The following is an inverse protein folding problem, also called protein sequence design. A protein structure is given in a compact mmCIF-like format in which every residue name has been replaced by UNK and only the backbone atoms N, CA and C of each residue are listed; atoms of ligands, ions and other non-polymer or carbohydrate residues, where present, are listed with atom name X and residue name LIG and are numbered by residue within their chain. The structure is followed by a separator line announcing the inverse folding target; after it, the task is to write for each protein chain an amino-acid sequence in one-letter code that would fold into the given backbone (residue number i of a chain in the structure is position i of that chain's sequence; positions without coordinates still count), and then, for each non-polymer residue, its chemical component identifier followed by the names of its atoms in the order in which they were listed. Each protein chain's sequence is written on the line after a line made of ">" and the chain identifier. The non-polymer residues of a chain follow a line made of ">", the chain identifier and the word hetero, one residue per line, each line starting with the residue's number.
data_IF_524811684563
#
_entry.id   IF_524811684563
#
_cell.length_a   1.000
_cell.length_b   1.000
_cell.length_c   1.000
_cell.angle_alpha   90.00
_cell.angle_beta   90.00
_cell.angle_gamma   90.00
#
_symmetry.space_group_name_H-M   'P 1'
#
loop_
_entity.id
_entity.type
_entity.pdbx_description
1 polymer ?
#
# COMPACT_ATOMS: atom_id res chain seq x y z
N UNK A 1 -20.54 -18.34 -8.59
CA UNK A 1 -20.10 -18.74 -7.63
C UNK A 1 -19.10 -19.88 -7.88
N UNK A 2 -17.81 -19.76 -7.78
CA UNK A 2 -17.12 -20.93 -8.02
C UNK A 2 -17.21 -21.85 -7.06
N UNK A 3 -17.44 -23.61 -7.85
CA UNK A 3 -18.05 -24.57 -7.15
C UNK A 3 -16.55 -24.54 -5.79
N UNK A 4 -16.79 -24.98 -4.90
CA UNK A 4 -15.85 -25.28 -3.67
C UNK A 4 -14.76 -26.49 -3.54
N UNK A 5 -13.89 -25.81 -3.41
CA UNK A 5 -12.63 -26.73 -3.81
C UNK A 5 -11.93 -26.86 -2.41
N UNK A 6 -10.76 -27.37 -2.04
CA UNK A 6 -9.87 -27.70 -1.08
C UNK A 6 -8.48 -27.36 -2.20
N UNK A 7 -8.92 -27.59 -3.13
CA UNK A 7 -7.35 -27.66 -4.19
C UNK A 7 -7.34 -26.30 -4.85
N UNK A 8 -6.07 -25.85 -5.17
CA UNK A 8 -5.95 -24.38 -5.73
C UNK A 8 -6.16 -25.35 -7.46
N UNK A 9 -6.80 -23.99 -8.21
CA UNK A 9 -6.63 -24.40 -9.45
C UNK A 9 -5.58 -24.06 -10.40
N UNK A 10 -5.31 -24.66 -11.72
CA UNK A 10 -4.26 -24.56 -12.55
C UNK A 10 -3.47 -23.25 -12.84
N UNK A 11 -4.24 -22.26 -12.73
CA UNK A 11 -3.65 -20.52 -12.75
C UNK A 11 -3.25 -20.50 -11.25
N UNK A 12 -3.58 -21.02 -10.21
CA UNK A 12 -3.09 -20.89 -8.98
C UNK A 12 -2.13 -21.43 -8.92
N UNK A 13 -1.80 -22.77 -8.69
CA UNK A 13 -0.79 -23.32 -8.64
C UNK A 13 0.05 -22.91 -9.64
N UNK A 14 0.34 -22.54 -10.75
CA UNK A 14 1.32 -21.96 -11.93
C UNK A 14 1.30 -20.18 -11.15
N UNK A 15 0.91 -19.82 -10.47
CA UNK A 15 1.34 -18.40 -10.00
C UNK A 15 1.96 -18.71 -8.67
N UNK A 16 1.38 -19.59 -8.06
CA UNK A 16 2.52 -20.45 -6.75
C UNK A 16 3.78 -20.44 -6.88
N UNK A 17 4.19 -21.22 -7.74
CA UNK A 17 5.12 -21.66 -8.48
C UNK A 17 6.00 -20.56 -8.86
N UNK A 18 5.83 -19.98 -9.92
CA UNK A 18 6.51 -18.62 -10.19
C UNK A 18 6.44 -17.63 -8.97
N UNK A 19 5.36 -17.33 -8.35
CA UNK A 19 6.13 -16.48 -7.10
C UNK A 19 7.05 -16.75 -6.39
N UNK A 20 7.18 -18.63 -6.00
CA UNK A 20 8.05 -19.18 -5.30
C UNK A 20 9.13 -19.45 -5.51
N UNK A 21 9.40 -19.71 -6.98
CA UNK A 21 11.15 -19.51 -7.41
C UNK A 21 11.36 -17.91 -7.75
N UNK A 22 10.39 -17.18 -7.62
CA UNK A 22 10.90 -15.51 -7.66
C UNK A 22 11.29 -15.43 -5.93
N UNK A 23 10.98 -15.87 -5.08
CA UNK A 23 11.19 -15.79 -3.83
C UNK A 23 12.75 -16.60 -3.40
N UNK A 24 12.87 -17.80 -3.78
CA UNK A 24 14.18 -18.42 -3.83
C UNK A 24 14.66 -17.79 -4.29
N UNK A 25 14.92 -17.61 -5.56
CA UNK A 25 15.89 -16.78 -6.46
C UNK A 25 16.82 -15.44 -5.74
N UNK A 26 15.52 -14.44 -5.75
CA UNK A 26 15.88 -13.39 -5.30
C UNK A 26 15.48 -12.48 -4.16
N UNK A 27 14.38 -12.98 -3.12
CA UNK A 27 14.15 -12.12 -1.82
C UNK A 27 14.64 -12.82 -0.79
N UNK A 28 14.73 -14.44 -0.95
CA UNK A 28 15.28 -15.13 0.41
C UNK A 28 17.32 -14.71 0.36
N UNK A 29 17.45 -14.60 -1.03
CA UNK A 29 18.88 -14.20 -0.93
C UNK A 29 19.49 -12.71 -0.08
N UNK A 30 18.98 -11.72 -0.65
CA UNK A 30 18.93 -10.86 -0.46
C UNK A 30 18.44 -10.41 1.36
N UNK A 31 17.54 -11.23 1.75
CA UNK A 31 16.75 -10.28 3.13
C UNK A 31 17.53 -10.13 4.37
N UNK A 32 18.63 -11.22 4.58
CA UNK A 32 19.81 -10.90 5.83
C UNK A 32 20.48 -9.40 4.95
N UNK A 33 21.31 -9.32 3.86
CA UNK A 33 21.50 -7.89 3.46
C UNK A 33 20.87 -6.79 3.95
N UNK A 34 18.85 -6.92 3.37
CA UNK A 34 18.66 -5.85 3.39
C UNK A 34 17.48 -5.42 5.02
N UNK A 35 18.02 -6.33 5.74
CA UNK A 35 17.31 -6.13 7.06
C UNK A 35 18.61 -5.55 7.83
N UNK A 36 20.20 -5.94 7.47
CA UNK A 36 20.97 -5.26 8.57
C UNK A 36 21.12 -4.34 7.96
N UNK A 37 21.04 -3.62 6.50
CA UNK A 37 20.93 -2.41 6.22
C UNK A 37 19.62 -1.39 6.63
N UNK A 38 18.48 -2.06 6.88
CA UNK A 38 17.17 -0.95 6.90
C UNK A 38 16.72 -0.39 6.16
N UNK A 39 17.10 -0.32 5.02
CA UNK A 39 16.35 0.05 3.58
C UNK A 39 16.04 -0.10 2.75
N UNK A 40 14.88 0.53 1.77
CA UNK A 40 14.06 0.07 1.06
C UNK A 40 14.74 -0.48 -0.05
N UNK A 41 14.48 -2.34 -0.34
CA UNK A 41 15.07 -3.01 -0.97
C UNK A 41 14.45 -2.67 -2.63
N UNK A 42 14.99 -1.71 -3.37
CA UNK A 42 14.72 -0.69 -4.49
C UNK A 42 15.05 -1.53 -5.54
N UNK A 43 16.34 -2.40 -5.85
CA UNK A 43 16.33 -3.27 -6.89
C UNK A 43 15.70 -4.54 -6.82
N UNK A 44 14.87 -5.08 -5.61
CA UNK A 44 14.17 -6.23 -5.78
C UNK A 44 12.52 -6.03 -6.26
N UNK A 45 12.28 -4.88 -5.52
CA UNK A 45 10.87 -4.26 -5.89
C UNK A 45 10.91 -3.82 -7.49
N UNK A 46 11.94 -3.51 -8.53
CA UNK A 46 12.36 -3.23 -9.41
C UNK A 46 12.29 -4.71 -10.21
N UNK A 47 12.62 -5.72 -9.90
CA UNK A 47 12.68 -6.83 -10.14
C UNK A 47 11.32 -7.59 -10.60
N UNK A 48 10.89 -7.30 -8.85
CA UNK A 48 9.21 -7.65 -9.03
C UNK A 48 8.09 -7.29 -10.10
N UNK A 49 8.75 -5.60 -10.48
CA UNK A 49 7.71 -4.85 -11.15
C UNK A 49 8.12 -5.73 -12.35
N UNK A 50 9.66 -5.61 -12.86
CA UNK A 50 9.51 -6.40 -14.11
C UNK A 50 9.11 -7.47 -14.64
N UNK A 51 8.76 -8.28 -13.28
CA UNK A 51 8.31 -9.37 -13.79
C UNK A 51 6.47 -9.27 -13.73
N UNK A 52 6.46 -8.35 -13.14
CA UNK A 52 5.09 -8.20 -13.70
C UNK A 52 4.32 -8.33 -11.94
N UNK A 53 5.01 -8.57 -10.96
CA UNK A 53 4.69 -9.08 -9.55
C UNK A 53 4.29 -7.69 -8.77
N UNK A 54 4.23 -6.36 -9.08
CA UNK A 54 4.65 -5.15 -8.76
C UNK A 54 3.65 -3.90 -9.79
N UNK A 55 2.18 -4.15 -9.37
CA UNK A 55 1.61 -3.13 -10.07
C UNK A 55 0.08 -3.51 -10.07
N UNK A 56 -0.64 -2.21 -10.68
CA UNK A 56 -1.90 -2.19 -10.81
C UNK A 56 -2.43 -3.69 -11.59
N UNK A 57 -1.87 -3.45 -12.67
CA UNK A 57 -2.31 -5.34 -13.79
C UNK A 57 -2.05 -6.53 -12.65
N UNK A 58 -1.48 -6.72 -12.15
CA UNK A 58 -0.85 -7.89 -10.88
C UNK A 58 -2.32 -7.65 -9.89
N UNK A 59 -2.50 -6.93 -9.30
CA UNK A 59 -3.34 -6.39 -8.12
C UNK A 59 -5.09 -6.61 -9.10
N UNK A 60 -5.47 -6.37 -10.49
CA UNK A 60 -6.72 -6.43 -10.67
C UNK A 60 -6.88 -7.67 -11.25
N UNK A 61 -5.67 -8.54 -11.79
CA UNK A 61 -5.96 -10.12 -12.23
C UNK A 61 -6.25 -10.79 -10.66
N UNK A 62 -5.35 -10.25 -9.63
CA UNK A 62 -5.65 -11.00 -8.64
C UNK A 62 -6.93 -10.92 -7.87
N UNK A 63 -7.30 -9.95 -8.43
CA UNK A 63 -8.90 -9.07 -7.60
C UNK A 63 -10.08 -10.11 -8.67
N UNK A 64 -9.58 -10.16 -9.53
CA UNK A 64 -10.96 -11.19 -10.53
C UNK A 64 -10.66 -12.58 -10.76
N UNK A 65 -10.06 -13.10 -9.88
CA UNK A 65 -10.15 -14.30 -9.46
C UNK A 65 -11.87 -14.40 -8.41
N UNK A 66 -12.47 -15.23 -9.00
CA UNK A 66 -13.52 -15.60 -8.20
C UNK A 66 -13.86 -16.66 -6.97
N UNK A 67 -12.31 -17.28 -6.80
CA UNK A 67 -12.38 -18.12 -5.50
C UNK A 67 -11.11 -16.54 -4.51
N UNK A 68 -10.70 -15.47 -4.82
CA UNK A 68 -10.25 -14.59 -3.86
C UNK A 68 -8.94 -15.30 -3.36
N UNK A 69 -8.23 -16.63 -3.72
CA UNK A 69 -7.07 -17.38 -3.44
C UNK A 69 -5.62 -17.06 -4.51
N UNK A 70 -6.00 -16.32 -5.40
CA UNK A 70 -4.91 -15.74 -6.35
C UNK A 70 -4.04 -14.98 -5.90
N UNK A 71 -4.58 -13.54 -4.47
CA UNK A 71 -3.52 -12.95 -4.40
C UNK A 71 -3.29 -13.24 -2.86
N UNK A 72 -3.93 -14.21 -1.95
CA UNK A 72 -3.14 -15.07 -0.69
C UNK A 72 -2.29 -15.67 -1.29
N UNK A 73 -2.25 -16.59 -2.32
CA UNK A 73 -1.21 -17.57 -2.22
C UNK A 73 -0.09 -16.92 -2.97
N UNK A 74 -0.01 -15.57 -3.57
CA UNK A 74 1.20 -14.92 -4.09
C UNK A 74 1.82 -13.52 -3.17
N UNK A 75 1.04 -13.72 -1.95
CA UNK A 75 1.23 -12.97 -0.48
C UNK A 75 2.10 -13.86 0.15
N UNK A 76 1.39 -15.17 0.14
CA UNK A 76 2.04 -16.35 0.70
C UNK A 76 3.45 -16.62 0.34
N UNK A 77 3.37 -16.99 -0.30
CA UNK A 77 5.03 -17.41 -1.26
C UNK A 77 5.93 -15.70 -1.71
N UNK A 78 5.39 -15.04 -1.36
CA UNK A 78 6.38 -13.57 -1.18
C UNK A 78 7.14 -13.51 -0.06
N UNK A 79 5.82 -13.50 0.95
CA UNK A 79 6.30 -13.98 2.11
C UNK A 79 7.26 -15.06 2.69
N UNK A 80 7.27 -16.04 2.40
CA UNK A 80 7.80 -17.29 2.46
C UNK A 80 9.26 -16.83 2.38
N UNK A 81 9.56 -16.10 1.17
CA UNK A 81 10.83 -14.75 1.27
C UNK A 81 11.73 -14.61 1.78
N UNK A 82 11.37 -13.53 2.59
CA UNK A 82 11.17 -12.43 3.28
C UNK A 82 9.81 -11.87 3.60
N UNK A 83 9.82 -11.37 5.17
CA UNK A 83 8.44 -10.66 5.64
C UNK A 83 8.61 -9.02 5.12
N UNK A 84 9.67 -8.20 5.49
CA UNK A 84 10.11 -6.98 5.40
C UNK A 84 9.80 -7.07 3.51
N UNK A 85 10.62 -7.42 2.57
CA UNK A 85 10.76 -7.72 1.13
C UNK A 85 9.29 -7.86 0.83
N UNK A 86 8.62 -8.68 1.27
CA UNK A 86 7.33 -8.82 0.92
C UNK A 86 6.15 -7.73 1.25
N UNK A 87 6.38 -7.08 2.45
CA UNK A 87 5.83 -5.84 2.47
C UNK A 87 6.23 -4.74 1.82
N UNK A 88 7.55 -5.20 1.16
CA UNK A 88 8.21 -3.93 0.23
C UNK A 88 7.64 -3.66 -1.01
N UNK A 89 7.06 -4.70 -1.75
CA UNK A 89 6.61 -5.48 -2.78
C UNK A 89 4.70 -5.02 -2.47
N UNK A 90 4.21 -5.42 -1.39
CA UNK A 90 2.41 -5.68 -1.06
C UNK A 90 2.34 -3.89 -0.84
N UNK A 91 3.26 -2.97 -0.27
CA UNK A 91 2.91 -2.06 0.56
C UNK A 91 1.88 -1.20 0.11
N UNK A 92 1.80 -0.84 -1.14
CA UNK A 92 1.54 0.12 -1.99
C UNK A 92 -0.36 -0.33 -2.34
N UNK A 93 -0.03 -1.85 -1.95
CA UNK A 93 -1.61 -1.87 -1.89
C UNK A 93 -3.03 -1.18 -1.16
N UNK A 94 -2.31 -0.60 -0.03
CA UNK A 94 -2.77 0.19 0.64
C UNK A 94 -3.47 0.77 0.57
N UNK A 95 -2.48 1.96 0.01
CA UNK A 95 -3.13 3.56 -0.25
C UNK A 95 -3.64 2.95 -1.77
N UNK A 96 -3.73 2.35 -2.97
CA UNK A 96 -4.41 1.94 -4.17
C UNK A 96 -5.74 1.36 -3.45
N UNK A 97 -5.87 0.62 -2.61
CA UNK A 97 -6.99 0.18 -2.27
C UNK A 97 -7.76 1.17 -1.43
N UNK A 98 -7.04 2.36 -0.77
CA UNK A 98 -7.98 3.11 0.11
C UNK A 98 -8.85 4.18 -0.99
N UNK A 99 -8.10 4.52 -1.66
CA UNK A 99 -8.16 5.14 -2.96
C UNK A 99 -9.70 4.58 -3.67
N UNK A 100 -9.28 3.31 -4.21
CA UNK A 100 -10.22 2.56 -5.17
C UNK A 100 -11.31 2.51 -4.20
N UNK A 101 -11.42 2.32 -3.34
CA UNK A 101 -12.78 1.76 -2.22
C UNK A 101 -13.59 3.80 -1.84
N UNK A 102 -12.73 4.87 -1.70
CA UNK A 102 -13.54 5.91 -1.82
C UNK A 102 -13.84 6.91 -2.63
N UNK A 103 -12.56 6.74 -3.24
CA UNK A 103 -12.15 7.81 -4.73
C UNK A 103 -13.28 8.23 -5.89
N UNK A 104 -13.53 8.64 -6.19
CA UNK A 104 -13.97 8.77 -7.73
C UNK A 104 -13.55 8.10 -8.81
N UNK A 105 -14.38 8.03 -9.89
CA UNK A 105 -13.67 7.20 -10.96
C UNK A 105 -12.29 8.28 -11.69
N UNK A 106 -12.23 9.13 -11.21
CA UNK A 106 -11.54 9.95 -12.27
C UNK A 106 -9.80 10.32 -10.87
N UNK A 107 -10.48 9.72 -9.89
CA UNK A 107 -9.11 9.83 -8.46
C UNK A 107 -9.00 8.76 -9.26
N UNK A 108 -9.40 7.38 -9.31
CA UNK A 108 -8.98 6.47 -9.24
C UNK A 108 -7.56 6.40 -10.29
N UNK A 109 -8.28 6.75 -11.90
CA UNK A 109 -7.65 6.68 -12.94
C UNK A 109 -6.62 7.51 -12.65
N UNK A 110 -6.22 8.67 -12.04
CA UNK A 110 -4.98 9.38 -12.01
C UNK A 110 -3.93 8.72 -11.14
N UNK A 111 -4.73 8.41 -10.00
CA UNK A 111 -3.73 8.12 -8.78
C UNK A 111 -3.43 6.82 -8.26
N UNK A 112 -4.31 5.79 -8.42
CA UNK A 112 -4.08 4.56 -8.47
C UNK A 112 -2.91 3.91 -9.09
N UNK A 113 -2.31 4.70 -10.62
CA UNK A 113 -1.29 3.64 -11.38
C UNK A 113 0.04 4.78 -10.77
N UNK A 114 0.07 5.99 -9.72
CA UNK A 114 0.60 6.47 -9.06
C UNK A 114 1.57 6.12 -8.22
N UNK A 115 0.61 4.85 -7.67
CA UNK A 115 0.95 4.59 -6.35
C UNK A 115 1.98 2.83 -6.54
N UNK A 116 2.37 3.07 -7.73
CA UNK A 116 3.06 1.65 -8.40
C UNK A 116 3.70 2.66 -9.52
N UNK A 117 4.10 3.24 -10.15
CA UNK A 117 4.66 3.87 -11.26
C UNK A 117 4.65 2.49 -11.92
N UNK A 118 6.12 2.79 -12.86
CA UNK A 118 6.32 1.92 -14.22
C UNK A 118 7.76 0.21 -13.41
N UNK A 119 7.92 -0.71 -14.26
CA UNK A 119 9.23 -1.17 -14.05
C UNK A 119 10.52 -0.57 -14.29
N UNK A 120 10.46 1.00 -14.68
CA UNK A 120 11.87 1.69 -14.86
C UNK A 120 11.83 2.75 -13.70
N UNK A 121 10.60 3.31 -13.20
CA UNK A 121 10.23 4.28 -12.52
C UNK A 121 9.47 3.79 -10.96
N UNK A 122 9.67 2.98 -10.23
CA UNK A 122 8.66 1.98 -9.29
C UNK A 122 7.93 3.47 -8.25
N UNK A 123 7.16 3.58 -8.14
CA UNK A 123 6.59 4.52 -6.82
C UNK A 123 6.10 3.78 -5.96
N UNK A 124 6.03 4.53 -5.28
CA UNK A 124 5.48 3.91 -3.34
C UNK A 124 4.23 4.58 -3.57
N UNK A 125 2.66 3.78 -3.12
CA UNK A 125 2.01 3.95 -2.30
C UNK A 125 1.94 3.84 -0.55
N UNK A 126 1.51 5.19 0.48
CA UNK A 126 1.11 4.84 1.79
C UNK A 126 -0.11 5.37 2.41
N UNK A 127 -0.12 4.22 2.97
CA UNK A 127 -1.98 4.36 3.82
C UNK A 127 -1.89 5.41 5.03
N UNK A 128 -2.43 6.01 5.57
CA UNK A 128 -2.00 7.17 6.76
C UNK A 128 -2.58 6.88 7.58
N UNK A 129 -3.35 5.95 8.04
CA UNK A 129 -3.90 6.16 9.27
C UNK A 129 -3.93 6.33 10.74
N UNK A 130 -2.57 5.27 11.03
CA UNK A 130 -2.45 5.28 12.88
C UNK A 130 -1.87 6.56 12.97
N UNK A 131 -1.93 6.89 14.49
CA UNK A 131 -1.56 7.58 15.30
C UNK A 131 -0.55 7.30 16.30
N UNK A 132 0.22 8.13 17.11
CA UNK A 132 1.03 7.60 18.42
C UNK A 132 -0.36 7.21 19.25
N UNK A 133 -0.85 8.01 19.46
CA UNK A 133 -2.30 7.09 20.51
C UNK A 133 -3.49 6.65 19.68
N UNK A 134 -3.74 6.69 18.61
CA UNK A 134 -4.46 5.48 18.10
C UNK A 134 -4.31 4.93 16.50
N UNK A 135 -3.81 3.66 17.14
CA UNK A 135 -3.66 2.27 16.78
C UNK A 135 -4.89 1.24 16.38
N UNK A 136 -5.11 0.50 17.16
CA UNK A 136 -6.57 -0.23 17.24
C UNK A 136 -8.21 0.74 17.21
N UNK A 137 -7.66 1.65 18.35
CA UNK A 137 -8.81 2.89 18.06
C UNK A 137 -8.71 3.80 16.69
N UNK A 138 -8.75 3.61 15.89
CA UNK A 138 -9.00 4.49 14.82
C UNK A 138 -9.58 5.55 14.96
N UNK A 139 -11.08 4.74 15.21
CA UNK A 139 -12.03 5.87 15.55
C UNK A 139 -11.50 7.29 16.18
N UNK A 140 -10.76 7.30 17.27
CA UNK A 140 -10.66 8.63 17.72
C UNK A 140 -9.36 8.58 17.49
N UNK A 141 -8.38 8.80 16.44
CA UNK A 141 -7.52 9.61 15.64
C UNK A 141 -8.01 11.06 16.04
N UNK A 142 -6.97 12.00 15.88
CA UNK A 142 -6.35 13.03 16.19
C UNK A 142 -6.09 14.49 14.96
N UNK A 143 -5.47 13.52 14.44
CA UNK A 143 -5.26 14.58 12.58
C UNK A 143 -6.47 14.75 12.29
N UNK A 144 -6.41 16.49 12.10
CA UNK A 144 -7.69 17.25 11.73
C UNK A 144 -7.89 17.99 10.43
N UNK A 145 -8.67 17.78 9.37
CA UNK A 145 -8.59 18.44 8.42
C UNK A 145 -9.56 19.70 8.60
N UNK A 146 -9.32 20.47 8.09
CA UNK A 146 -10.35 21.55 8.19
C UNK A 146 -10.82 22.61 6.90
N UNK A 147 -11.68 22.70 6.07
CA UNK A 147 -12.20 23.65 5.09
C UNK A 147 -11.62 24.99 5.18
N UNK A 148 -10.34 25.38 4.29
CA UNK A 148 -10.31 26.95 4.40
C UNK A 148 -10.89 27.56 2.98
N UNK A 149 -12.24 27.79 3.20
CA UNK A 149 -13.07 28.48 2.39
C UNK A 149 -12.27 29.56 1.55
N UNK A 150 -11.67 30.69 2.44
CA UNK A 150 -10.88 31.60 1.44
C UNK A 150 -10.06 31.05 0.50
N UNK A 151 -9.27 29.78 0.35
CA UNK A 151 -8.71 29.73 -0.68
C UNK A 151 -8.80 27.70 -1.21
N UNK A 152 -9.73 27.60 -0.72
CA UNK A 152 -10.43 26.61 -1.17
C UNK A 152 -9.32 25.60 -1.53
N UNK A 153 -8.86 25.14 -0.24
CA UNK A 153 -7.89 24.20 0.53
C UNK A 153 -8.55 23.36 1.58
N UNK A 154 -8.24 22.07 1.80
CA UNK A 154 -8.22 21.35 2.70
C UNK A 154 -6.63 21.77 3.66
N UNK A 155 -6.82 22.10 4.72
CA UNK A 155 -5.56 22.58 6.11
C UNK A 155 -5.66 20.97 6.65
N UNK A 156 -4.90 19.98 6.65
CA UNK A 156 -4.38 18.43 7.46
C UNK A 156 -3.29 19.21 8.61
N UNK A 157 -3.86 18.60 10.08
CA UNK A 157 -3.17 19.14 11.19
C UNK A 157 -3.03 17.88 11.85
N UNK A 158 -1.75 17.55 12.50
CA UNK A 158 -1.42 15.80 12.82
C UNK A 158 -0.03 15.02 12.68
N UNK A 159 -0.01 14.08 13.17
CA UNK A 159 0.89 13.07 13.13
C UNK A 159 0.66 11.96 13.02
N UNK A 160 1.10 11.39 12.07
CA UNK A 160 0.91 10.01 11.57
C UNK A 160 1.98 9.30 12.21
N UNK A 161 2.33 7.47 12.65
CA UNK A 161 2.72 6.91 12.87
C UNK A 161 2.77 5.26 12.25
N UNK A 162 3.92 4.77 11.93
CA UNK A 162 4.01 3.19 11.56
C UNK A 162 3.54 3.40 10.59
N UNK A 163 3.72 4.32 9.83
CA UNK A 163 3.36 4.10 8.19
C UNK A 163 4.44 3.62 7.29
N UNK A 164 4.13 2.21 7.01
CA UNK A 164 4.68 1.69 5.80
C UNK A 164 4.71 2.39 4.76
N UNK A 165 5.96 2.99 3.86
CA UNK A 165 6.34 3.72 3.30
C UNK A 165 6.30 5.20 3.19
N UNK A 166 6.06 5.65 4.16
CA UNK A 166 5.29 7.05 4.62
C UNK A 166 6.82 8.20 4.46
N UNK A 167 7.92 7.45 4.35
CA UNK A 167 9.27 8.62 4.43
C UNK A 167 9.35 9.00 2.71
N UNK A 168 8.99 8.08 2.19
CA UNK A 168 9.22 7.45 0.38
C UNK A 168 8.36 7.38 -0.33
N UNK A 169 7.01 7.71 0.02
CA UNK A 169 6.02 7.18 -0.97
C UNK A 169 5.49 8.72 -1.47
N UNK A 170 5.41 7.88 -3.32
CA UNK A 170 4.48 9.49 -4.19
C UNK A 170 3.23 9.55 -4.63
N UNK A 171 2.42 8.33 -3.00
CA UNK A 171 1.19 8.94 -3.26
C UNK A 171 0.86 8.75 -1.41
N UNK A 172 0.46 9.47 -0.51
CA UNK A 172 -0.30 9.63 0.86
C UNK A 172 -1.48 9.60 1.19
N UNK A 173 -2.10 8.34 1.14
CA UNK A 173 -3.73 8.18 1.54
C UNK A 173 -3.72 8.65 2.61
N UNK A 174 -3.96 10.20 3.27
CA UNK A 174 -4.16 10.32 5.00
C UNK A 174 -5.88 10.39 5.46
N UNK A 175 -6.18 9.92 6.07
CA UNK A 175 -7.36 9.81 6.96
C UNK A 175 -7.04 10.86 8.19
N UNK A 176 -7.87 11.80 8.30
CA UNK A 176 -8.14 12.30 8.78
C UNK A 176 -9.83 13.17 9.70
N UNK A 177 -9.60 13.73 10.26
CA UNK A 177 -11.31 13.74 11.41
C UNK A 177 -11.77 15.21 10.71
N UNK A 178 -12.68 15.57 9.82
CA UNK A 178 -13.57 16.60 9.56
C UNK A 178 -14.18 16.59 10.54
N UNK A 179 -15.33 16.00 10.94
CA UNK A 179 -15.80 16.25 12.32
C UNK A 179 -15.39 15.00 13.59
N UNK A 180 -14.87 15.81 14.51
CA UNK A 180 -14.40 14.66 15.44
C UNK A 180 -15.78 14.40 16.87
N UNK A 181 -16.60 15.23 16.45
CA UNK A 181 -17.65 14.42 17.58
C UNK A 181 -18.98 13.43 16.92
N UNK A 182 -18.77 12.88 15.42
CA UNK A 182 -18.94 11.60 14.80
C UNK A 182 -18.33 10.71 14.61
N UNK A 183 -16.79 10.67 15.61
CA UNK A 183 -15.76 9.89 15.65
C UNK A 183 -15.69 9.27 14.11
N UNK A 184 -15.60 7.74 13.73
CA UNK A 184 -15.08 7.19 12.79
C UNK A 184 -15.68 7.41 11.49
N UNK A 185 -17.42 7.98 11.54
CA UNK A 185 -18.07 8.80 10.91
C UNK A 185 -17.83 10.52 10.18
N UNK A 186 -17.35 10.51 11.15
CA UNK A 186 -16.57 12.08 10.62
C UNK A 186 -15.42 12.26 10.07
N UNK A 187 -14.45 10.78 9.72
CA UNK A 187 -13.31 10.82 8.78
C UNK A 187 -13.06 11.13 7.51
N UNK A 188 -12.09 11.72 6.91
CA UNK A 188 -12.37 11.38 5.41
C UNK A 188 -11.10 11.22 4.76
N UNK A 189 -10.98 10.51 3.39
CA UNK A 189 -9.48 10.63 3.17
C UNK A 189 -9.11 11.45 1.92
N UNK A 190 -7.75 11.66 2.45
CA UNK A 190 -7.53 12.82 1.55
C UNK A 190 -5.82 12.48 0.79
N UNK A 191 -5.70 12.12 -0.77
CA UNK A 191 -5.16 12.05 -1.35
C UNK A 191 -3.50 13.23 -0.89
N UNK A 192 -2.11 12.84 -0.97
CA UNK A 192 -1.69 14.47 -0.49
C UNK A 192 -0.04 13.90 -1.42
N UNK A 193 0.16 14.44 -2.50
CA UNK A 193 1.21 13.92 -3.15
C UNK A 193 2.46 14.39 -2.13
N UNK A 194 3.76 13.69 -2.60
CA UNK A 194 5.03 14.56 -1.97
C UNK A 194 5.31 15.70 -2.34
N UNK A 195 6.36 16.18 -1.62
CA UNK A 195 6.66 17.61 -1.07
C UNK A 195 5.20 18.68 -1.65
N UNK A 196 4.10 18.35 -1.11
CA UNK A 196 3.01 19.11 -0.13
C UNK A 196 3.68 20.03 0.62
N UNK A 197 3.37 21.12 0.34
CA UNK A 197 3.84 21.95 1.60
C UNK A 197 3.00 21.95 2.84
N UNK A 198 4.14 21.21 4.03
CA UNK A 198 3.39 20.94 5.30
C UNK A 198 3.99 19.65 5.29
N UNK A 199 3.73 18.57 4.53
CA UNK A 199 4.30 17.04 4.44
C UNK A 199 5.64 17.45 4.99
N UNK A 200 5.62 16.29 5.88
CA UNK A 200 7.03 15.98 6.22
C UNK A 200 7.51 14.59 6.83
N UNK A 201 8.74 14.17 6.68
CA UNK A 201 8.90 13.03 7.60
C UNK A 201 9.11 13.35 8.85
N UNK A 202 8.51 12.19 9.52
CA UNK A 202 8.63 12.25 11.43
C UNK A 202 10.59 11.46 11.75
N UNK A 203 10.69 11.35 12.72
CA UNK A 203 11.58 10.09 12.84
C UNK A 203 11.42 8.36 12.60
N UNK A 204 12.08 8.32 12.12
CA UNK A 204 12.72 6.54 11.97
C UNK A 204 12.16 5.85 14.02
N UNK A 205 11.38 4.71 13.39
CA UNK A 205 11.16 4.00 14.10
C UNK A 205 11.81 2.99 14.38
#
# INVERSE_FOLDING_TARGET
>A
MAEFSLSLNDDQLQLKDWVHQFAVDTIRPAAHEWDEREEFPWPVVQEAAKIGLYGLDFIMNAMSDPTGLTMVVAIEELFWGDAGIGMAIMGSGLAAAGIAGNGTPEQMIEWVPQCYGTADDVKLGAFCVSEPDAGSDVSNLRTRAVYDEAKDEWVLNGTKAWITNGGIADVHVVVAAVDPELKGRGQASFIVPPKTKGLSQGQKY
#
